data_IF_851612469045
#
_entry.id   IF_851612469045
#
_cell.length_a   1.000
_cell.length_b   1.000
_cell.length_c   1.000
_cell.angle_alpha   90.00
_cell.angle_beta   90.00
_cell.angle_gamma   90.00
#
_symmetry.space_group_name_H-M   'P 1'
#
loop_
_entity.id
_entity.type
_entity.pdbx_description
1 polymer ?
#
# COMPACT_ATOMS: atom_id res chain seq x y z
N UNK A 1 -5.60 -16.35 -5.83
CA UNK A 1 -6.32 -15.00 -6.78
C UNK A 1 -5.71 -13.93 -6.63
N UNK A 2 -5.29 -12.87 -7.45
CA UNK A 2 -4.86 -11.88 -7.37
C UNK A 2 -5.84 -10.65 -7.56
N UNK A 3 -5.77 -9.81 -6.72
CA UNK A 3 -7.33 -8.75 -6.33
C UNK A 3 -6.72 -7.53 -7.51
N UNK A 4 -4.85 -7.12 -7.00
CA UNK A 4 -5.05 -6.00 -7.85
C UNK A 4 -5.30 -5.83 -9.60
N UNK A 5 -5.84 -4.66 -10.05
CA UNK A 5 -5.34 -4.55 -11.58
C UNK A 5 -4.57 -3.14 -11.67
N UNK A 6 -4.47 -3.15 -13.09
CA UNK A 6 -3.25 -2.22 -13.29
C UNK A 6 -4.18 -1.17 -14.30
N UNK A 7 -3.74 0.02 -13.53
CA UNK A 7 -4.57 1.23 -14.31
C UNK A 7 -3.46 2.03 -15.20
N UNK A 8 -3.21 1.69 -16.69
CA UNK A 8 -2.66 2.67 -17.65
C UNK A 8 -2.63 3.73 -17.88
N UNK A 9 -3.93 4.25 -17.48
CA UNK A 9 -4.93 5.75 -18.06
C UNK A 9 -3.62 7.20 -17.63
N UNK A 10 -3.12 6.77 -16.70
CA UNK A 10 -2.45 8.26 -15.79
C UNK A 10 -0.72 8.49 -16.36
N UNK A 11 -0.13 9.45 -16.05
CA UNK A 11 1.08 9.70 -16.84
C UNK A 11 2.14 8.58 -16.26
N UNK A 12 1.94 7.73 -15.20
CA UNK A 12 2.96 6.88 -14.88
C UNK A 12 1.21 5.38 -14.64
N UNK A 13 1.92 3.99 -14.29
CA UNK A 13 1.12 2.81 -14.17
C UNK A 13 0.87 3.26 -12.81
N UNK A 14 0.02 2.23 -12.50
CA UNK A 14 -1.11 2.80 -11.32
C UNK A 14 -1.34 0.98 -10.79
N UNK A 15 -1.28 0.91 -9.88
CA UNK A 15 -1.86 -0.81 -9.16
C UNK A 15 -2.72 -0.36 -8.23
N UNK A 16 -4.07 -0.58 -8.65
CA UNK A 16 -5.32 -0.52 -7.80
C UNK A 16 -5.55 -1.76 -6.95
N UNK A 17 -5.99 -1.69 -5.48
CA UNK A 17 -6.28 -2.43 -5.31
C UNK A 17 -7.82 -2.51 -4.23
N UNK A 18 -8.91 -3.66 -4.01
CA UNK A 18 -9.99 -3.17 -3.02
C UNK A 18 -10.47 -3.96 -2.00
N UNK A 19 -10.58 -3.69 -1.22
CA UNK A 19 -11.22 -4.31 -0.29
C UNK A 19 -12.29 -3.98 0.78
N UNK A 20 -13.57 -4.84 1.14
CA UNK A 20 -14.67 -4.65 2.29
C UNK A 20 -13.67 -4.31 3.44
N UNK A 21 -14.28 -3.52 4.30
CA UNK A 21 -14.01 -3.64 5.69
C UNK A 21 -15.46 -4.19 6.63
N UNK A 22 -15.61 -4.60 7.26
CA UNK A 22 -17.07 -4.16 8.06
C UNK A 22 -17.31 -3.26 9.20
N UNK A 23 -16.04 -2.28 9.27
CA UNK A 23 -16.14 -1.17 9.78
C UNK A 23 -16.28 -0.48 8.96
N UNK A 24 -17.37 1.01 9.59
CA UNK A 24 -17.69 1.96 9.12
C UNK A 24 -16.31 3.22 8.68
N UNK A 25 -16.10 3.86 8.01
CA UNK A 25 -15.07 4.59 7.38
C UNK A 25 -14.24 5.52 8.63
N UNK A 26 -15.10 6.17 9.64
CA UNK A 26 -14.15 6.33 10.81
C UNK A 26 -13.68 5.63 11.38
N UNK A 27 -13.84 4.45 11.53
CA UNK A 27 -13.11 3.14 12.27
C UNK A 27 -11.73 2.83 11.25
N UNK A 28 -12.29 3.20 9.98
CA UNK A 28 -10.69 2.66 8.94
C UNK A 28 -9.75 3.76 8.61
N UNK A 29 -10.40 4.67 9.12
CA UNK A 29 -9.67 5.59 8.91
C UNK A 29 -8.83 6.01 9.55
N UNK A 30 -9.55 5.54 11.05
CA UNK A 30 -7.81 5.49 12.36
C UNK A 30 -7.09 4.24 11.93
N UNK A 31 -7.46 2.99 11.80
CA UNK A 31 -6.92 2.11 11.24
C UNK A 31 -5.59 2.67 9.97
N UNK A 32 -5.87 3.45 9.12
CA UNK A 32 -4.88 3.75 7.95
C UNK A 32 -4.37 4.76 8.67
N UNK A 33 -4.28 5.93 9.62
CA UNK A 33 -3.91 6.77 9.83
C UNK A 33 -3.01 6.60 11.27
N UNK A 34 -3.71 6.19 12.05
CA UNK A 34 -2.93 6.21 13.80
C UNK A 34 -1.92 5.32 13.49
N UNK A 35 -0.85 5.87 14.55
CA UNK A 35 0.30 4.91 13.87
C UNK A 35 0.39 3.51 14.68
N UNK A 36 -0.14 3.36 15.82
CA UNK A 36 -0.54 2.13 16.65
C UNK A 36 -1.57 1.11 15.65
N UNK A 37 -2.29 1.82 14.68
CA UNK A 37 -2.94 0.65 14.27
C UNK A 37 -2.22 0.25 13.15
N UNK A 38 -1.63 1.81 12.53
CA UNK A 38 -0.60 0.94 10.85
C UNK A 38 0.66 -0.10 11.44
N UNK A 39 0.82 -0.14 12.46
CA UNK A 39 1.63 -1.36 13.40
C UNK A 39 1.23 -2.52 12.74
N UNK A 40 0.35 -2.71 12.68
CA UNK A 40 -0.77 -4.35 12.60
C UNK A 40 -0.45 -4.81 11.14
N UNK A 41 -0.42 -3.92 9.71
CA UNK A 41 -0.97 -3.92 8.28
C UNK A 41 -0.10 -2.95 7.30
N UNK A 42 0.64 -2.46 8.23
CA UNK A 42 1.59 -1.59 7.43
C UNK A 42 2.95 -1.87 6.98
N UNK A 43 3.57 -1.85 5.80
CA UNK A 43 5.00 -2.73 5.93
C UNK A 43 6.00 -1.89 6.60
N UNK A 44 5.70 -0.63 7.27
CA UNK A 44 7.02 -0.46 8.16
C UNK A 44 6.34 0.63 9.10
N UNK A 45 6.98 1.28 10.12
CA UNK A 45 6.42 2.61 10.93
C UNK A 45 6.48 3.38 10.21
N UNK A 46 5.25 4.44 10.62
CA UNK A 46 4.86 5.53 10.39
C UNK A 46 4.75 6.96 10.79
N UNK A 47 5.78 7.61 10.69
CA UNK A 47 6.10 8.76 11.87
C UNK A 47 5.79 10.07 10.70
N UNK A 48 4.81 11.12 11.61
CA UNK A 48 4.18 11.92 10.66
C UNK A 48 4.37 13.44 11.48
N UNK A 49 5.48 14.05 10.50
CA UNK A 49 5.78 15.40 11.70
C UNK A 49 4.74 16.08 12.17
N UNK A 50 4.91 16.27 13.24
CA UNK A 50 3.69 17.23 14.51
C UNK A 50 2.74 15.67 14.62
N UNK A 51 2.64 14.37 14.48
CA UNK A 51 1.64 14.05 14.51
C UNK A 51 0.66 14.02 14.34
N UNK A 52 0.33 15.05 12.92
CA UNK A 52 -0.75 15.08 12.29
C UNK A 52 -0.45 15.17 11.03
N UNK A 53 -1.63 14.03 10.50
CA UNK A 53 -1.71 14.50 8.87
C UNK A 53 -2.63 15.39 8.37
N UNK A 54 -1.78 16.58 7.67
CA UNK A 54 -1.65 18.03 7.19
C UNK A 54 -0.82 17.80 5.69
N UNK A 55 -2.18 18.73 4.90
CA UNK A 55 -1.13 18.97 3.12
C UNK A 55 0.02 19.47 3.83
N UNK A 56 1.32 19.05 2.95
CA UNK A 56 2.64 19.36 3.35
C UNK A 56 3.80 19.11 4.42
N UNK A 57 2.60 18.04 5.33
CA UNK A 57 3.43 17.32 6.43
C UNK A 57 4.69 16.17 5.67
N UNK A 58 5.73 16.33 6.27
CA UNK A 58 7.02 15.12 5.84
C UNK A 58 6.53 14.19 6.60
N UNK A 59 6.40 13.19 6.07
CA UNK A 59 6.43 11.81 7.02
C UNK A 59 7.84 10.79 6.78
N UNK A 60 8.43 9.96 7.41
CA UNK A 60 9.21 9.04 7.74
C UNK A 60 8.78 7.34 7.82
N UNK A 61 9.06 6.79 6.97
CA UNK A 61 8.78 5.58 6.58
C UNK A 61 10.16 4.43 7.09
N UNK A 62 10.34 4.10 8.44
CA UNK A 62 11.40 3.63 9.06
C UNK A 62 11.10 2.04 9.03
N UNK A 63 11.89 1.27 7.71
CA UNK A 63 11.40 -0.15 7.62
C UNK A 63 12.00 -1.12 8.79
N UNK A 64 11.88 -2.25 9.35
CA UNK A 64 12.47 -3.18 10.47
C UNK A 64 13.77 -3.60 10.19
N UNK A 65 14.71 -3.02 10.45
CA UNK A 65 16.06 -3.38 10.64
C UNK A 65 16.25 -4.55 10.23
N UNK A 66 15.75 -5.99 10.47
CA UNK A 66 15.92 -7.11 10.51
C UNK A 66 15.25 -7.78 9.07
N UNK A 67 14.58 -6.75 8.70
CA UNK A 67 14.15 -7.15 7.31
C UNK A 67 14.60 -6.43 6.22
N UNK A 68 14.64 -5.15 6.40
CA UNK A 68 15.33 -4.56 5.93
C UNK A 68 16.38 -3.35 5.91
N UNK A 69 17.54 -2.68 5.86
CA UNK A 69 17.83 -1.78 6.68
C UNK A 69 17.98 -0.50 5.48
N UNK A 70 16.52 0.22 5.64
CA UNK A 70 16.37 1.08 5.14
C UNK A 70 14.73 2.08 5.87
N UNK A 71 14.72 3.11 5.16
CA UNK A 71 14.33 4.36 5.60
C UNK A 71 13.54 5.13 4.12
N UNK A 72 12.38 5.21 3.96
CA UNK A 72 11.48 5.97 2.99
C UNK A 72 11.35 7.38 3.87
N UNK A 73 11.22 8.05 2.90
CA UNK A 73 10.33 9.24 2.94
C UNK A 73 9.54 10.14 2.39
N UNK A 74 8.42 11.14 2.93
CA UNK A 74 7.63 11.31 2.08
C UNK A 74 6.74 12.58 2.17
N UNK A 75 5.77 12.98 1.62
CA UNK A 75 4.76 13.93 2.09
C UNK A 75 4.00 13.69 2.19
N UNK A 76 2.94 14.26 2.54
CA UNK A 76 1.44 14.12 2.80
C UNK A 76 0.74 15.47 1.43
N UNK A 77 0.41 14.99 0.48
CA UNK A 77 -0.52 15.46 -0.50
C UNK A 77 -2.10 15.85 -0.47
N UNK A 78 -2.83 14.96 -0.03
CA UNK A 78 -4.19 14.76 0.64
C UNK A 78 -4.37 14.46 1.42
N UNK A 79 -5.72 15.11 2.09
CA UNK A 79 -6.50 14.96 3.53
C UNK A 79 -7.67 15.39 3.42
N UNK A 80 -8.43 14.05 3.25
CA UNK A 80 -10.07 14.85 3.47
C UNK A 80 -10.67 13.64 4.25
N UNK A 81 -10.55 13.84 5.60
CA UNK A 81 -11.06 13.07 6.63
C UNK A 81 -12.73 12.58 6.78
N UNK A 82 -13.32 10.93 6.65
CA UNK A 82 -12.86 9.99 6.33
C UNK A 82 -12.58 9.43 4.69
N UNK A 83 -12.53 10.29 3.87
CA UNK A 83 -12.74 9.76 2.85
C UNK A 83 -11.19 9.32 1.78
N UNK A 84 -10.82 10.47 2.40
CA UNK A 84 -9.49 10.31 1.32
C UNK A 84 -8.20 11.09 2.21
N UNK A 85 -7.15 10.32 1.99
CA UNK A 85 -5.13 10.24 2.28
C UNK A 85 -4.47 9.92 1.15
N UNK A 86 -3.82 10.53 0.82
CA UNK A 86 -2.97 10.72 -0.23
C UNK A 86 -1.50 10.97 0.03
N UNK A 87 -0.01 10.28 -0.26
CA UNK A 87 1.25 10.77 0.38
C UNK A 87 1.90 9.87 -0.61
N UNK A 88 3.13 10.76 -0.76
CA UNK A 88 4.48 10.33 -1.93
C UNK A 88 4.57 8.86 -0.65
N UNK A 89 5.29 7.73 -1.01
CA UNK A 89 6.23 7.04 -0.60
C UNK A 89 7.43 6.68 -1.40
N UNK A 90 8.27 7.44 -0.83
CA UNK A 90 9.58 7.05 -1.36
C UNK A 90 9.92 8.50 -2.54
N UNK A 91 10.85 8.26 -3.07
CA UNK A 91 10.97 9.12 -4.29
C UNK A 91 9.88 9.68 -6.02
N UNK A 92 9.37 8.14 -5.59
CA UNK A 92 8.64 7.72 -6.99
C UNK A 92 7.71 6.73 -7.33
N UNK A 93 6.44 6.57 -5.83
CA UNK A 93 5.83 6.57 -6.01
C UNK A 93 4.78 7.52 -4.64
N UNK A 94 3.38 7.25 -5.53
CA UNK A 94 2.23 7.94 -4.61
C UNK A 94 1.01 6.83 -4.41
N UNK A 95 0.74 6.88 -2.77
CA UNK A 95 0.06 6.37 -2.45
C UNK A 95 -1.60 6.94 -2.37
N UNK A 96 -2.41 6.17 -2.51
CA UNK A 96 -3.78 7.61 -2.49
C UNK A 96 -4.67 6.08 -1.86
N UNK A 97 -5.19 6.50 -0.26
CA UNK A 97 -6.53 5.42 0.08
C UNK A 97 -7.77 6.03 -0.36
N UNK A 98 -8.86 5.81 -0.75
CA UNK A 98 -10.28 6.05 -1.12
C UNK A 98 -11.09 5.14 -0.17
N UNK A 99 -12.05 6.03 0.94
CA UNK A 99 -12.78 5.11 1.64
C UNK A 99 -14.26 5.76 1.58
N UNK A 100 -15.02 4.57 1.02
CA UNK A 100 -16.60 4.67 0.43
C UNK A 100 -17.27 4.24 1.47
N UNK A 101 -18.44 4.48 2.53
CA UNK A 101 -19.43 3.98 2.75
C UNK A 101 -20.21 2.84 2.07
N UNK A 102 -19.76 1.59 2.36
CA UNK A 102 -20.33 0.36 1.41
C UNK A 102 -21.71 -0.59 2.78
N UNK A 103 -22.78 -0.31 2.39
CA UNK A 103 -23.46 -0.91 3.55
C UNK A 103 -23.39 -0.60 4.88
N UNK A 104 -23.05 -1.01 6.06
CA UNK A 104 -22.35 -1.14 7.42
C UNK A 104 -21.34 -0.94 7.32
N UNK A 105 -20.37 -1.10 6.50
CA UNK A 105 -18.64 -1.41 6.54
C UNK A 105 -18.37 -0.21 5.38
N UNK A 106 -17.06 -0.25 4.87
CA UNK A 106 -16.55 0.32 4.28
C UNK A 106 -15.84 -0.05 3.10
N UNK A 107 -15.90 0.46 1.83
CA UNK A 107 -15.37 -0.20 0.37
C UNK A 107 -13.31 0.33 0.59
N UNK A 108 -13.03 0.33 0.63
CA UNK A 108 -11.34 0.82 0.82
C UNK A 108 -10.67 0.63 -0.45
N UNK A 109 -10.27 1.71 -1.24
CA UNK A 109 -9.43 1.57 -2.62
C UNK A 109 -7.99 2.33 -2.33
N UNK A 110 -7.15 1.17 -2.53
CA UNK A 110 -5.66 1.85 -2.64
C UNK A 110 -5.25 1.76 -3.80
N UNK A 111 -4.96 2.89 -4.33
CA UNK A 111 -4.15 3.31 -5.87
C UNK A 111 -2.66 3.39 -5.28
N UNK A 112 -1.73 2.94 -5.88
CA UNK A 112 0.02 3.12 -6.16
C UNK A 112 0.31 3.14 -7.30
N UNK A 113 0.75 4.89 -7.60
CA UNK A 113 1.10 5.01 -9.20
C UNK A 113 3.07 4.89 -8.82
N UNK A 114 3.20 4.21 -9.74
CA UNK A 114 4.99 3.88 -9.64
C UNK A 114 5.29 3.29 -11.00
N UNK A 115 6.78 2.98 -10.79
CA UNK A 115 7.34 2.46 -12.03
C UNK A 115 6.74 1.57 -12.25
N UNK A 116 6.69 1.02 -13.78
CA UNK A 116 6.54 0.06 -13.98
C UNK A 116 7.05 -1.21 -13.75
N UNK A 117 8.18 -1.17 -13.82
CA UNK A 117 8.74 -2.57 -13.02
C UNK A 117 8.02 -2.99 -11.87
N UNK A 118 8.04 -2.21 -10.97
CA UNK A 118 7.64 -2.35 -9.66
C UNK A 118 6.35 -2.45 -9.47
N UNK A 119 5.36 -2.98 -10.02
CA UNK A 119 4.07 -2.79 -10.45
C UNK A 119 3.67 -4.24 -9.77
N UNK A 120 4.56 -5.59 -10.23
CA UNK A 120 4.02 -6.68 -9.83
C UNK A 120 4.39 -6.96 -8.08
N UNK A 121 5.80 -6.70 -8.06
CA UNK A 121 6.16 -6.93 -6.68
C UNK A 121 5.66 -5.65 -5.26
N UNK A 122 5.35 -4.43 -6.13
CA UNK A 122 3.73 -3.81 -4.97
C UNK A 122 2.88 -4.17 -4.98
N UNK A 123 2.25 -4.83 -6.08
CA UNK A 123 0.38 -5.12 -5.72
C UNK A 123 0.44 -6.42 -4.94
N UNK A 124 1.68 -6.92 -5.13
CA UNK A 124 1.74 -8.88 -4.22
C UNK A 124 1.91 -8.04 -2.43
N UNK A 125 2.70 -7.02 -2.41
CA UNK A 125 3.20 -6.54 -1.09
C UNK A 125 1.83 -5.84 -0.65
N UNK A 126 1.04 -5.23 -0.91
CA UNK A 126 -0.19 -4.22 -0.65
C UNK A 126 -1.18 -5.14 -0.58
N UNK A 127 -1.37 -6.38 -1.67
CA UNK A 127 -2.24 -7.18 -1.36
C UNK A 127 -2.27 -8.34 0.14
N UNK A 128 -0.80 -8.54 0.78
CA UNK A 128 -0.49 -8.93 1.73
C UNK A 128 -1.24 -7.89 2.89
N UNK A 129 -0.57 -7.00 2.83
CA UNK A 129 -1.04 -5.92 3.94
C UNK A 129 -2.43 -5.79 4.07
N UNK A 130 -3.29 -5.63 3.03
CA UNK A 130 -4.52 -5.45 2.98
C UNK A 130 -5.31 -6.93 3.43
N UNK A 131 -5.00 -8.15 3.21
CA UNK A 131 -4.87 -9.31 4.43
C UNK A 131 -4.93 -9.00 5.58
N UNK A 132 -3.55 -8.70 6.33
CA UNK A 132 -3.80 -7.94 7.50
C UNK A 132 -5.08 -7.18 8.19
N UNK A 133 -4.89 -6.22 7.33
CA UNK A 133 -5.54 -4.70 7.62
C UNK A 133 -7.31 -5.94 7.55
N UNK A 134 -7.67 -6.54 6.88
CA UNK A 134 -8.82 -7.18 6.99
C UNK A 134 -9.04 -8.46 8.17
N UNK A 135 -7.81 -8.50 8.78
CA UNK A 135 -8.17 -9.87 9.59
C UNK A 135 -7.28 -11.12 9.05
N UNK A 136 -6.80 -11.32 7.79
CA UNK A 136 -7.12 -12.44 7.20
C UNK A 136 -5.83 -12.93 7.64
N UNK A 137 -5.53 -14.31 8.00
CA UNK A 137 -3.85 -14.90 8.12
C UNK A 137 -3.41 -14.90 6.88
N UNK A 138 -1.70 -14.81 7.05
CA UNK A 138 -0.89 -14.67 6.30
C UNK A 138 -0.89 -16.42 5.93
N UNK A 139 -0.83 -16.71 4.61
CA UNK A 139 -0.41 -17.64 4.16
C UNK A 139 0.77 -18.17 3.82
N UNK A 140 1.45 -19.38 4.18
CA UNK A 140 3.13 -19.62 3.58
C UNK A 140 3.19 -19.17 1.81
N UNK A 141 4.11 -18.37 1.48
CA UNK A 141 4.53 -17.92 0.25
C UNK A 141 3.53 -17.68 -0.87
N UNK A 142 2.53 -16.85 0.47
CA UNK A 142 1.26 -15.79 -0.72
C UNK A 142 2.48 -14.86 -1.20
N UNK A 143 3.09 -14.15 -0.96
CA UNK A 143 3.99 -13.24 -1.69
C UNK A 143 4.25 -13.71 -3.06
N UNK A 144 5.42 -14.83 -2.92
CA UNK A 144 5.82 -15.17 -3.74
C UNK A 144 4.61 -16.10 -4.84
N UNK A 145 3.81 -16.47 -4.79
CA UNK A 145 2.56 -16.91 -5.47
C UNK A 145 1.77 -15.83 -6.28
N UNK A 146 1.44 -14.65 -5.83
CA UNK A 146 0.83 -13.10 -5.95
C UNK A 146 1.94 -12.79 -6.97
N UNK A 147 3.65 -12.13 -6.69
CA UNK A 147 3.75 -12.32 -7.18
C UNK A 147 4.40 -12.31 -8.43
N UNK A 148 4.52 -13.81 -8.75
CA UNK A 148 4.42 -14.54 -10.51
C UNK A 148 3.08 -14.46 -10.98
N UNK A 149 2.44 -14.52 -10.57
CA UNK A 149 0.78 -14.26 -10.69
C UNK A 149 0.49 -13.05 -11.43
N UNK A 150 0.80 -11.81 -10.64
CA UNK A 150 1.01 -10.36 -10.87
C UNK A 150 2.01 -10.07 -11.98
N UNK A 151 3.47 -10.65 -12.35
CA UNK A 151 4.26 -10.39 -13.24
C UNK A 151 3.65 -11.28 -14.65
N UNK A 152 3.32 -11.96 -14.66
CA UNK A 152 2.44 -12.95 -15.64
C UNK A 152 1.39 -11.86 -16.45
N UNK A 153 0.51 -10.98 -15.16
CA UNK A 153 -0.36 -10.49 -15.84
C UNK A 153 -0.01 -9.04 -16.34
N UNK A 154 1.09 -8.24 -15.90
CA UNK A 154 1.00 -7.05 -16.07
C UNK A 154 2.08 -7.14 -16.75
N UNK A 155 3.73 -7.64 -17.07
CA UNK A 155 4.69 -8.38 -18.41
C UNK A 155 3.80 -8.01 -19.59
N UNK A 156 3.00 -8.18 -19.97
CA UNK A 156 2.41 -7.96 -21.29
C UNK A 156 2.16 -6.72 -21.69
N UNK A 157 1.66 -5.83 -20.53
CA UNK A 157 1.32 -4.50 -20.41
C UNK A 157 2.45 -3.12 -20.71
N UNK A 158 3.15 -3.62 -19.47
CA UNK A 158 4.04 -2.91 -18.80
C UNK A 158 5.49 -2.82 -19.02
N UNK A 159 5.58 -3.87 -19.27
CA UNK A 159 6.69 -4.88 -19.46
C UNK A 159 7.61 -5.19 -18.35
N UNK A 160 9.09 -5.88 -18.28
CA UNK A 160 9.51 -6.75 -17.58
C UNK A 160 9.49 -5.98 -15.94
N UNK A 161 9.02 -6.96 -14.74
CA UNK A 161 8.66 -7.06 -13.79
C UNK A 161 10.06 -7.32 -12.74
N UNK A 162 10.19 -6.23 -11.93
CA UNK A 162 11.12 -6.32 -10.81
C UNK A 162 10.85 -7.16 -9.38
N UNK A 163 11.40 -8.03 -9.11
CA UNK A 163 11.69 -8.90 -7.71
C UNK A 163 12.37 -7.57 -7.02
N UNK A 164 11.86 -8.04 -5.36
CA UNK A 164 12.49 -7.81 -4.08
C UNK A 164 13.59 -6.98 -4.33
N UNK A 165 13.93 -5.62 -3.42
CA UNK A 165 15.63 -5.84 -3.73
C UNK A 165 16.30 -6.51 -2.67
N UNK A 166 17.45 -6.54 -3.47
CA UNK A 166 18.50 -7.71 -3.14
C UNK A 166 19.11 -7.50 -1.67
N UNK A 167 18.70 -6.42 -0.59
CA UNK A 167 18.73 -6.63 0.40
C UNK A 167 17.67 -6.85 1.07
N UNK A 168 16.65 -7.34 0.73
CA UNK A 168 15.42 -7.81 1.39
C UNK A 168 14.95 -9.20 1.54
N UNK A 169 15.92 -9.47 3.39
CA UNK A 169 15.88 -10.50 4.04
C UNK A 169 14.75 -11.39 4.67
N UNK A 170 13.62 -10.49 4.46
CA UNK A 170 11.88 -10.68 4.93
C UNK A 170 11.08 -11.45 3.98
N UNK A 171 9.83 -12.62 4.50
CA UNK A 171 8.95 -12.34 3.79
C UNK A 171 7.81 -11.07 4.04
N UNK A 172 7.76 -10.56 2.91
CA UNK A 172 6.25 -9.35 2.89
C UNK A 172 5.04 -10.04 3.67
#
# INVERSE_FOLDING_TARGET
MTDGTLDTTGARPAVRLSRYLPDPPAVVWRAITEREQLKAWFPCDVVVEGGRWAVGAAITFPFPADVIDMTLTGTVLAVDEPRLLSYTWGEDEVLRFELTPEGAGTRLILTDELQASWAARNAAGWEDCLDRLAGTAAEPDAWRRRFAAYSAAFEPVIGPQEGPPAEFNGEL
#
